data_IF_648128815152
#
_entry.id   IF_648128815152
#
_cell.length_a   1.000
_cell.length_b   1.000
_cell.length_c   1.000
_cell.angle_alpha   90.00
_cell.angle_beta   90.00
_cell.angle_gamma   90.00
#
_symmetry.space_group_name_H-M   'P 1'
#
loop_
_entity.id
_entity.type
_entity.pdbx_description
1 polymer ?
#
# COMPACT_ATOMS: atom_id res chain seq x y z
N UNK A 1 80.69 -25.91 -11.81
CA UNK A 1 79.19 -25.62 -12.77
C UNK A 1 78.87 -27.29 -12.96
N UNK A 2 77.51 -27.41 -12.76
CA UNK A 2 76.36 -26.55 -13.18
C UNK A 2 75.02 -25.99 -12.36
N UNK A 3 75.02 -24.91 -13.05
CA UNK A 3 73.94 -23.88 -12.09
C UNK A 3 72.36 -24.65 -11.71
N UNK A 4 71.57 -24.85 -10.60
CA UNK A 4 70.35 -25.10 -10.01
C UNK A 4 69.62 -23.66 -10.46
N UNK A 5 68.81 -23.94 -11.40
CA UNK A 5 67.74 -23.62 -12.14
C UNK A 5 66.49 -23.22 -10.73
N UNK A 6 66.06 -22.54 -10.02
CA UNK A 6 65.45 -22.25 -9.54
C UNK A 6 64.13 -21.65 -10.02
N UNK A 7 63.16 -21.88 -10.67
CA UNK A 7 62.06 -21.71 -11.58
C UNK A 7 61.25 -21.24 -10.42
N UNK A 8 61.16 -19.78 -10.43
CA UNK A 8 60.01 -19.51 -9.47
C UNK A 8 58.72 -19.75 -9.75
N UNK A 9 57.92 -20.08 -8.76
CA UNK A 9 56.17 -20.49 -9.34
C UNK A 9 56.10 -19.00 -9.09
N UNK A 10 54.95 -19.07 -10.29
CA UNK A 10 54.17 -17.80 -10.60
C UNK A 10 53.48 -17.30 -9.58
N UNK A 11 53.44 -16.31 -9.06
CA UNK A 11 52.05 -15.62 -7.91
C UNK A 11 51.11 -15.14 -9.21
N UNK A 12 50.57 -16.34 -9.85
CA UNK A 12 49.12 -15.96 -10.60
C UNK A 12 47.98 -16.53 -9.89
N UNK A 13 48.11 -17.27 -8.82
CA UNK A 13 47.16 -17.90 -7.82
C UNK A 13 46.54 -16.80 -6.86
N UNK A 14 47.17 -15.63 -6.60
CA UNK A 14 46.62 -14.60 -5.63
C UNK A 14 45.37 -13.48 -6.30
N UNK A 15 45.45 -13.48 -7.85
CA UNK A 15 44.79 -12.44 -7.90
C UNK A 15 43.16 -13.53 -8.54
N UNK A 16 42.69 -14.92 -8.45
CA UNK A 16 41.95 -15.40 -8.71
C UNK A 16 41.10 -15.61 -7.52
N UNK A 17 41.69 -15.20 -6.39
CA UNK A 17 41.18 -15.47 -5.12
C UNK A 17 39.91 -14.17 -4.26
N UNK A 18 40.47 -12.98 -4.98
CA UNK A 18 39.84 -11.87 -4.73
C UNK A 18 38.90 -11.68 -5.78
N UNK A 19 38.34 -12.38 -6.19
CA UNK A 19 36.90 -11.92 -7.56
C UNK A 19 35.57 -12.56 -6.29
N UNK A 20 35.72 -13.22 -5.59
CA UNK A 20 34.40 -13.70 -4.66
C UNK A 20 33.95 -13.04 -3.68
N UNK A 21 34.23 -11.98 -3.53
CA UNK A 21 33.74 -11.03 -2.56
C UNK A 21 32.71 -9.67 -2.92
N UNK A 22 33.07 -9.92 -4.13
CA UNK A 22 31.09 -8.98 -4.70
C UNK A 22 30.18 -10.08 -3.94
N UNK A 23 29.94 -9.45 -2.56
CA UNK A 23 28.68 -9.69 -1.89
C UNK A 23 27.93 -8.69 -2.64
N UNK A 24 27.15 -8.76 -3.84
CA UNK A 24 25.87 -8.16 -4.01
C UNK A 24 24.98 -8.08 -2.93
N UNK A 25 24.90 -6.96 -2.10
CA UNK A 25 24.05 -6.37 -1.32
C UNK A 25 23.05 -5.75 -2.01
N UNK A 26 21.99 -7.41 -2.25
CA UNK A 26 20.82 -6.77 -2.73
C UNK A 26 20.13 -5.39 -1.79
N UNK A 27 20.00 -4.96 -1.78
CA UNK A 27 19.31 -3.53 -1.06
C UNK A 27 17.57 -4.10 -1.46
N UNK A 28 17.29 -4.52 -0.27
CA UNK A 28 15.80 -4.70 -0.47
C UNK A 28 14.84 -3.43 -0.38
N UNK A 29 14.02 -3.13 -1.36
CA UNK A 29 13.48 -2.73 -1.51
C UNK A 29 12.55 -1.89 -0.55
N UNK A 30 12.34 -0.89 0.49
CA UNK A 30 11.68 -1.24 1.46
C UNK A 30 9.89 -1.41 1.06
N UNK A 31 9.38 -1.97 1.35
CA UNK A 31 7.95 -2.05 1.13
C UNK A 31 7.24 -1.32 1.71
N UNK A 32 7.55 -1.09 3.10
CA UNK A 32 6.48 0.16 3.84
C UNK A 32 7.42 1.03 4.64
N UNK A 33 6.54 2.33 4.70
CA UNK A 33 7.01 3.57 5.24
C UNK A 33 7.72 3.37 6.79
N UNK A 34 8.23 4.53 7.69
CA UNK A 34 8.44 4.13 8.70
C UNK A 34 7.24 4.05 9.50
N UNK A 35 5.87 4.81 9.08
CA UNK A 35 4.57 4.58 9.86
C UNK A 35 4.08 3.25 9.55
N UNK A 36 4.78 2.50 8.71
CA UNK A 36 4.18 1.07 8.26
C UNK A 36 3.14 1.71 7.35
N UNK A 37 2.95 2.13 6.46
CA UNK A 37 2.12 2.21 5.42
C UNK A 37 2.67 1.35 4.40
N UNK A 38 1.90 0.70 3.68
CA UNK A 38 2.57 0.20 2.03
C UNK A 38 3.45 1.28 1.29
N UNK A 39 4.10 1.21 0.97
CA UNK A 39 4.36 2.32 -0.01
C UNK A 39 5.37 1.78 -1.66
N UNK A 40 4.64 0.90 -1.78
CA UNK A 40 5.14 -0.28 -3.09
C UNK A 40 4.54 -1.22 -3.46
N UNK A 41 4.87 -1.99 -4.64
CA UNK A 41 3.69 -3.36 -4.98
C UNK A 41 2.59 -3.01 -4.54
N UNK A 42 1.79 -2.23 -4.54
CA UNK A 42 0.66 -2.08 -4.48
C UNK A 42 -0.41 -3.35 -4.64
N UNK A 43 0.09 -4.06 -5.71
CA UNK A 43 -1.35 -5.21 -6.29
C UNK A 43 -0.18 -6.48 -6.16
N UNK A 44 -0.48 -6.89 -4.53
CA UNK A 44 0.47 -8.22 -4.67
C UNK A 44 -0.30 -8.89 -3.14
N UNK A 45 -0.30 -9.50 -2.67
CA UNK A 45 -0.81 -10.43 -1.56
C UNK A 45 -0.87 -9.66 -0.42
N UNK A 46 -2.32 -9.44 0.32
CA UNK A 46 -2.37 -8.59 1.62
C UNK A 46 -2.46 -9.27 2.76
N UNK A 47 -2.01 -8.90 4.07
CA UNK A 47 -2.29 -9.69 4.99
C UNK A 47 -3.78 -9.71 5.31
N UNK A 48 -3.93 -11.03 6.12
CA UNK A 48 -5.25 -11.90 6.36
C UNK A 48 -6.25 -10.55 7.41
N UNK A 49 -5.08 -9.91 7.83
CA UNK A 49 -5.54 -8.50 8.90
C UNK A 49 -5.18 -7.39 8.32
N UNK A 50 -5.90 -6.51 9.18
CA UNK A 50 -5.49 -4.87 9.12
C UNK A 50 -5.71 -4.28 10.40
N UNK A 51 -4.97 -3.62 10.97
CA UNK A 51 -5.43 -2.77 12.25
C UNK A 51 -6.41 -2.13 12.08
N UNK A 52 -7.10 -2.69 13.13
CA UNK A 52 -8.28 -1.58 13.85
C UNK A 52 -9.36 -1.53 12.65
N UNK A 53 -9.68 -2.58 11.85
CA UNK A 53 -10.59 -3.57 10.56
C UNK A 53 -10.80 -4.70 10.69
N UNK A 54 -11.77 -5.21 10.51
CA UNK A 54 -12.07 -6.12 10.00
C UNK A 54 -12.56 -6.47 8.28
N UNK A 55 -11.38 -7.82 8.29
CA UNK A 55 -11.79 -8.33 6.09
C UNK A 55 -13.09 -8.65 6.42
N UNK A 56 -13.96 -8.12 5.06
CA UNK A 56 -15.12 -8.80 4.98
C UNK A 56 -15.06 -9.30 3.66
N UNK A 57 -16.05 -10.36 3.58
CA UNK A 57 -16.03 -10.86 1.82
C UNK A 57 -17.25 -10.15 1.26
N UNK A 58 -17.55 -10.65 -0.03
CA UNK A 58 -18.62 -10.33 -1.00
C UNK A 58 -20.06 -10.32 -0.17
N UNK A 59 -20.18 -11.82 0.44
CA UNK A 59 -21.34 -11.98 1.27
C UNK A 59 -22.09 -11.44 2.90
N UNK A 60 -20.45 -11.14 3.54
CA UNK A 60 -20.39 -10.10 4.61
C UNK A 60 -20.93 -8.50 3.89
N UNK A 61 -19.97 -8.29 3.13
CA UNK A 61 -20.91 -6.72 2.06
C UNK A 61 -22.09 -6.95 1.96
N UNK A 62 -22.94 -7.73 1.31
CA UNK A 62 -23.98 -7.48 0.91
C UNK A 62 -25.20 -7.78 2.19
N UNK A 63 -24.41 -8.76 3.56
CA UNK A 63 -25.66 -7.98 4.55
C UNK A 63 -25.21 -7.08 5.45
N UNK A 64 -24.14 -6.59 5.28
CA UNK A 64 -23.78 -4.96 5.71
C UNK A 64 -24.58 -3.67 5.08
N UNK A 65 -24.61 -3.65 3.88
CA UNK A 65 -25.39 -2.91 3.15
C UNK A 65 -27.04 -3.42 3.34
N UNK A 66 -27.39 -4.11 4.16
CA UNK A 66 -28.75 -4.36 4.57
C UNK A 66 -28.75 -3.71 6.31
N UNK A 67 -27.88 -3.74 6.47
CA UNK A 67 -28.13 -2.84 8.15
C UNK A 67 -28.58 -1.50 7.93
N UNK A 68 -28.49 -0.60 9.22
CA UNK A 68 -28.86 0.39 9.94
C UNK A 68 -27.80 0.53 11.38
N UNK A 69 -26.97 1.32 11.20
CA UNK A 69 -26.32 1.83 9.65
C UNK A 69 -25.90 1.46 8.82
N UNK A 70 -26.44 2.47 7.19
CA UNK A 70 -25.69 1.29 6.31
C UNK A 70 -24.36 2.16 5.87
N UNK A 71 -23.39 0.75 5.66
CA UNK A 71 -21.73 1.53 5.70
C UNK A 71 -21.67 2.60 4.39
N UNK A 72 -21.05 3.33 4.08
CA UNK A 72 -20.43 4.21 3.93
C UNK A 72 -19.34 3.08 2.89
N UNK A 73 -19.45 3.36 1.39
CA UNK A 73 -18.40 2.82 0.91
C UNK A 73 -17.60 3.78 0.05
N UNK A 74 -16.13 3.17 0.64
CA UNK A 74 -15.10 4.16 0.01
C UNK A 74 -14.22 3.54 -0.69
N UNK A 75 -13.86 3.93 -2.29
CA UNK A 75 -13.31 3.70 -3.30
C UNK A 75 -11.62 3.95 -3.33
N UNK A 76 -10.95 3.80 -3.22
CA UNK A 76 -9.35 4.13 -3.11
C UNK A 76 -8.63 3.90 -4.29
N UNK A 77 -8.87 3.45 -5.18
CA UNK A 77 -8.44 3.09 -6.26
C UNK A 77 -7.97 4.55 -6.98
N UNK A 78 -6.34 4.12 -7.60
CA UNK A 78 -5.82 5.13 -7.90
C UNK A 78 -6.45 5.42 -9.36
N UNK A 79 -5.74 6.86 -9.49
CA UNK A 79 -6.48 7.48 -10.56
C UNK A 79 -5.03 9.16 -11.12
N UNK A 80 -4.30 9.01 -12.20
CA UNK A 80 -3.53 9.71 -12.25
C UNK A 80 -4.15 11.47 -12.24
N UNK A 81 -3.38 11.83 -11.33
CA UNK A 81 -3.57 13.46 -11.17
C UNK A 81 -2.72 14.42 -12.14
N UNK A 82 -3.06 14.94 -12.83
CA UNK A 82 -1.90 15.79 -13.41
C UNK A 82 -2.82 17.03 -13.64
N UNK A 83 -1.01 18.49 -13.45
CA UNK A 83 -2.21 19.88 -13.71
C UNK A 83 -3.00 19.86 -12.55
N UNK A 84 -3.28 19.86 -11.58
CA UNK A 84 -4.23 20.47 -11.13
C UNK A 84 -5.89 19.24 -11.00
N UNK A 85 -6.14 18.01 -11.73
CA UNK A 85 -7.04 17.91 -12.23
C UNK A 85 -6.60 16.19 -11.97
N UNK A 86 -7.87 15.32 -12.21
CA UNK A 86 -8.13 13.81 -12.75
C UNK A 86 -7.89 13.24 -13.90
N UNK A 87 -7.21 12.57 -14.35
CA UNK A 87 -7.44 12.35 -16.14
C UNK A 87 -7.84 10.98 -16.46
N UNK A 88 -9.43 11.12 -16.99
CA UNK A 88 -9.74 10.27 -17.14
C UNK A 88 -9.72 9.49 -18.42
N UNK A 89 -9.37 8.14 -18.49
CA UNK A 89 -9.39 7.73 -20.21
C UNK A 89 -10.77 7.08 -20.33
N UNK A 90 -11.18 6.34 -19.20
CA UNK A 90 -12.14 5.66 -19.18
C UNK A 90 -12.98 5.76 -18.22
N UNK A 91 -14.41 5.95 -17.83
CA UNK A 91 -15.31 5.66 -16.71
C UNK A 91 -14.87 5.13 -15.64
N UNK A 92 -14.70 5.46 -14.20
CA UNK A 92 -14.38 4.79 -13.33
C UNK A 92 -15.77 3.83 -12.59
N UNK A 93 -15.81 2.78 -12.98
CA UNK A 93 -16.80 1.35 -12.31
C UNK A 93 -16.29 1.34 -11.23
N UNK A 94 -17.82 1.50 -9.78
CA UNK A 94 -17.04 1.38 -8.56
C UNK A 94 -18.49 0.49 -8.05
N UNK A 95 -18.68 -0.05 -6.86
CA UNK A 95 -19.79 -0.49 -6.00
C UNK A 95 -21.00 0.57 -6.03
N UNK A 96 -22.10 0.70 -6.24
CA UNK A 96 -23.06 1.68 -6.43
C UNK A 96 -23.35 2.25 -5.01
N UNK A 97 -23.32 3.65 -5.14
CA UNK A 97 -23.47 4.36 -4.10
C UNK A 97 -21.87 4.81 -3.63
N UNK A 98 -20.99 4.41 -3.94
CA UNK A 98 -19.77 4.32 -3.16
C UNK A 98 -19.31 5.83 -3.74
N UNK A 99 -18.25 6.35 -2.74
CA UNK A 99 -17.00 7.80 -2.77
C UNK A 99 -15.79 7.10 -3.09
N UNK A 100 -15.66 7.75 -4.28
CA UNK A 100 -14.12 7.49 -4.53
C UNK A 100 -13.46 8.65 -4.42
N UNK A 101 -12.73 8.48 -3.10
CA UNK A 101 -11.05 8.91 -2.56
C UNK A 101 -10.04 8.65 -3.80
N UNK A 102 -9.80 8.95 -4.43
CA UNK A 102 -8.69 8.43 -5.07
C UNK A 102 -7.73 8.73 -4.64
N UNK A 103 -6.31 8.00 -4.98
CA UNK A 103 -5.17 8.18 -4.48
C UNK A 103 -4.82 8.36 -3.26
N UNK A 104 -6.27 8.22 -2.14
CA UNK A 104 -5.91 8.56 -0.61
C UNK A 104 -5.57 6.90 -0.08
N UNK A 105 -5.45 6.00 -0.54
CA UNK A 105 -5.01 4.84 -0.18
C UNK A 105 -3.28 5.06 -0.34
N UNK A 106 -2.40 5.48 -1.56
CA UNK A 106 -1.19 5.59 -1.38
C UNK A 106 -0.38 5.65 0.10
N UNK A 107 0.81 5.21 0.24
CA UNK A 107 1.59 4.96 1.59
C UNK A 107 2.17 6.24 1.95
N UNK A 108 2.53 7.03 0.70
CA UNK A 108 3.50 9.01 0.98
C UNK A 108 2.28 9.54 0.94
N UNK A 109 1.31 9.86 0.96
CA UNK A 109 0.39 11.06 1.33
C UNK A 109 0.68 12.51 1.69
N UNK A 110 1.46 13.05 0.59
CA UNK A 110 1.42 14.81 0.65
C UNK A 110 0.37 14.94 1.93
N UNK A 111 0.88 16.56 2.60
CA UNK A 111 -0.52 17.43 3.74
C UNK A 111 -1.90 17.12 2.77
N UNK A 112 -1.77 17.57 1.56
CA UNK A 112 -2.75 18.05 0.94
C UNK A 112 -3.80 16.83 0.56
N UNK A 113 -3.19 15.80 0.63
CA UNK A 113 -4.35 14.63 0.44
C UNK A 113 -3.89 13.14 1.39
N UNK A 114 -3.54 14.12 2.78
CA UNK A 114 -3.87 13.47 4.33
C UNK A 114 -5.41 14.55 4.54
N UNK A 115 -5.32 16.05 4.13
CA UNK A 115 -6.32 16.64 4.67
C UNK A 115 -7.28 16.22 3.05
N UNK A 116 -7.69 16.34 2.19
CA UNK A 116 -8.41 15.88 1.35
C UNK A 116 -9.02 14.50 2.14
N UNK A 117 -8.48 12.84 2.44
CA UNK A 117 -8.95 12.30 2.99
C UNK A 117 -9.74 12.77 4.42
N UNK A 118 -8.95 13.31 5.27
CA UNK A 118 -9.64 13.81 6.70
C UNK A 118 -10.84 14.26 6.61
N UNK A 119 -11.13 15.40 5.66
CA UNK A 119 -12.36 16.27 5.52
C UNK A 119 -13.46 15.66 4.58
N UNK A 120 -12.89 14.66 3.77
CA UNK A 120 -14.02 13.81 2.85
C UNK A 120 -15.09 12.53 3.85
N UNK A 121 -13.76 12.07 4.96
CA UNK A 121 -14.34 11.13 6.03
C UNK A 121 -15.26 11.78 6.73
N UNK A 122 -14.91 13.10 7.07
CA UNK A 122 -15.84 13.92 8.31
C UNK A 122 -16.97 14.09 7.51
N UNK A 123 -17.23 14.68 6.23
CA UNK A 123 -18.14 14.89 5.74
C UNK A 123 -19.33 14.28 5.51
N UNK A 124 -19.18 12.64 4.93
CA UNK A 124 -19.51 11.53 4.70
C UNK A 124 -19.76 10.89 5.65
N UNK A 125 -19.44 11.02 7.08
CA UNK A 125 -19.96 10.72 8.51
C UNK A 125 -19.99 11.17 9.12
N UNK A 126 -20.61 12.45 8.77
CA UNK A 126 -21.45 14.01 9.42
C UNK A 126 -20.44 14.25 10.51
N UNK A 127 -18.87 13.76 10.58
CA UNK A 127 -18.29 13.53 12.55
C UNK A 127 -18.52 12.43 12.95
N UNK A 128 -19.28 11.54 12.82
CA UNK A 128 -19.60 10.08 13.69
C UNK A 128 -18.35 9.14 13.69
N UNK A 129 -17.42 9.16 14.12
CA UNK A 129 -16.19 8.15 14.35
C UNK A 129 -16.93 6.83 14.53
N UNK A 130 -18.26 6.33 14.89
CA UNK A 130 -19.19 5.29 14.89
C UNK A 130 -19.60 4.76 13.53
N UNK A 131 -19.78 5.37 12.89
CA UNK A 131 -20.36 5.14 11.38
C UNK A 131 -19.42 4.36 10.39
N UNK A 132 -20.26 3.24 9.83
CA UNK A 132 -19.66 1.97 10.04
C UNK A 132 -18.96 2.32 8.19
N UNK A 133 -17.60 1.87 8.30
CA UNK A 133 -16.82 2.29 6.46
C UNK A 133 -16.23 1.29 6.12
N UNK A 134 -16.41 1.03 4.81
CA UNK A 134 -15.76 -0.02 4.04
C UNK A 134 -15.10 0.83 3.12
N UNK A 135 -13.81 0.10 3.23
CA UNK A 135 -12.54 0.73 2.41
C UNK A 135 -12.36 -0.46 1.04
N UNK A 136 -12.40 -0.05 -0.23
CA UNK A 136 -12.19 -0.69 -0.89
C UNK A 136 -11.20 -0.29 -2.33
N UNK A 137 -11.25 -1.08 -3.24
CA UNK A 137 -10.20 -0.93 -4.05
C UNK A 137 -9.92 -1.86 -5.17
N UNK A 138 -9.01 -2.92 -5.72
CA UNK A 138 -9.33 -4.23 -6.45
C UNK A 138 -8.92 -5.32 -5.48
N UNK A 139 -9.08 -6.41 -5.68
CA UNK A 139 -8.51 -7.38 -5.49
C UNK A 139 -6.58 -7.19 -4.93
N UNK A 140 -6.63 -7.76 -4.12
CA UNK A 140 -5.37 -7.73 -3.32
C UNK A 140 -4.16 -6.54 -3.16
N UNK A 141 -5.19 -5.20 -2.92
CA UNK A 141 -4.56 -4.19 -3.04
C UNK A 141 -4.54 -3.55 -1.50
N UNK A 142 -3.08 -2.88 -1.52
CA UNK A 142 -3.03 -2.28 -0.13
C UNK A 142 -2.96 -1.08 -0.29
N UNK A 143 -4.00 -0.60 -1.17
CA UNK A 143 -4.43 1.12 -1.52
C UNK A 143 -5.36 1.18 -0.43
N UNK A 144 -6.03 -0.13 -0.25
CA UNK A 144 -7.48 0.32 0.73
C UNK A 144 -6.85 -0.42 2.29
N UNK A 145 -5.69 -1.51 2.32
CA UNK A 145 -5.21 -1.52 3.56
C UNK A 145 -4.54 -0.35 4.02
N UNK A 146 -3.77 0.64 3.31
CA UNK A 146 -3.50 2.21 3.75
C UNK A 146 -4.29 2.83 4.49
N UNK A 147 -5.38 3.19 3.18
CA UNK A 147 -6.39 4.00 3.65
C UNK A 147 -7.74 3.42 5.06
N UNK A 148 -8.23 2.12 5.14
CA UNK A 148 -8.34 1.48 6.25
C UNK A 148 -7.49 1.78 7.86
N UNK A 149 -6.29 1.72 7.74
CA UNK A 149 -5.10 1.58 8.63
C UNK A 149 -5.23 3.46 8.89
N UNK A 150 -5.35 4.28 7.83
CA UNK A 150 -5.30 5.20 8.27
C UNK A 150 -6.59 5.91 8.84
N UNK A 151 -7.49 5.37 8.24
CA UNK A 151 -9.13 5.46 9.03
C UNK A 151 -8.96 5.47 10.48
N UNK A 152 -8.60 4.27 10.91
CA UNK A 152 -8.14 3.77 12.46
C UNK A 152 -7.52 4.65 13.14
N UNK A 153 -6.33 5.59 12.71
CA UNK A 153 -5.59 6.21 13.50
C UNK A 153 -5.88 7.54 13.42
N UNK A 154 -7.13 7.89 12.73
CA UNK A 154 -8.08 9.04 12.69
C UNK A 154 -8.95 8.80 13.87
N UNK A 155 -9.00 7.80 14.39
CA UNK A 155 -10.19 7.18 15.15
C UNK A 155 -11.80 6.42 14.89
N UNK A 156 -11.60 6.50 13.71
CA UNK A 156 -12.79 5.90 13.00
C UNK A 156 -13.06 4.66 14.15
N UNK A 157 -14.38 3.70 14.21
CA UNK A 157 -13.92 2.48 15.24
C UNK A 157 -14.72 1.45 14.34
N UNK A 158 -15.67 2.21 13.24
CA UNK A 158 -16.26 0.35 12.48
C UNK A 158 -15.53 0.37 11.60
N UNK A 159 -15.06 -0.04 10.90
CA UNK A 159 -14.19 -0.36 9.73
C UNK A 159 -14.09 -1.70 9.26
N UNK A 160 -14.14 -1.54 8.01
CA UNK A 160 -14.08 -2.40 7.12
C UNK A 160 -13.19 -2.95 5.80
N UNK A 161 -12.66 -3.98 5.36
CA UNK A 161 -11.73 -3.66 4.11
C UNK A 161 -11.67 -4.94 3.80
#
# INVERSE_FOLDING_TARGET
>A
MPRARRRLLRPTLAALSLSLLLCTAHAETALFSTDGYRIGLYRSPTPAQAQGATIIDTAALQALLSQTPRPVLIDVYRRQWLQGKFIEDQPHENLPGSHWLANTGDGDLTAAWAEYFARNLEALTQGNQAQPLVFYCRSDCWLSWNAVKRAAAMGYKTLYW
#
